data_IF_441668003312
#
_entry.id   IF_441668003312
#
_cell.length_a   1.000
_cell.length_b   1.000
_cell.length_c   1.000
_cell.angle_alpha   90.00
_cell.angle_beta   90.00
_cell.angle_gamma   90.00
#
_symmetry.space_group_name_H-M   'P 1'
#
loop_
_entity.id
_entity.type
_entity.pdbx_description
1 polymer ?
#
# COMPACT_ATOMS: atom_id res chain seq x y z
N UNK A 1 42.85 -20.19 77.51
CA UNK A 1 43.61 -19.09 77.19
C UNK A 1 43.86 -19.22 75.35
N UNK A 2 42.89 -17.71 75.31
CA UNK A 2 42.67 -17.29 73.69
C UNK A 2 41.92 -18.45 72.49
N UNK A 3 40.44 -17.67 72.38
CA UNK A 3 39.81 -17.01 71.05
C UNK A 3 40.06 -18.10 69.64
N UNK A 4 39.12 -17.62 69.09
CA UNK A 4 37.94 -17.39 68.65
C UNK A 4 37.57 -17.13 67.42
N UNK A 5 36.01 -17.83 66.72
CA UNK A 5 35.41 -17.35 65.93
C UNK A 5 35.89 -17.51 64.52
N UNK A 6 34.61 -18.32 64.37
CA UNK A 6 33.52 -18.63 62.72
C UNK A 6 34.56 -18.32 61.22
N UNK A 7 33.89 -18.75 60.50
CA UNK A 7 33.41 -18.94 59.48
C UNK A 7 33.27 -19.99 58.05
N UNK A 8 32.64 -19.94 57.55
CA UNK A 8 31.58 -20.68 56.40
C UNK A 8 32.04 -21.69 55.40
N UNK A 9 31.68 -22.40 54.82
CA UNK A 9 30.56 -21.88 53.62
C UNK A 9 30.13 -23.35 53.11
N UNK A 10 28.49 -23.27 53.16
CA UNK A 10 27.31 -24.07 52.61
C UNK A 10 27.87 -24.17 51.60
N UNK A 11 27.53 -25.49 50.68
CA UNK A 11 27.33 -25.82 49.54
C UNK A 11 26.00 -25.95 48.79
N UNK A 12 25.46 -24.99 49.00
CA UNK A 12 24.25 -24.76 48.20
C UNK A 12 23.97 -25.30 46.67
N UNK A 13 23.20 -25.99 46.20
CA UNK A 13 23.05 -26.51 44.73
C UNK A 13 22.29 -25.78 44.40
N UNK A 14 22.41 -24.47 43.53
CA UNK A 14 22.07 -23.02 43.02
C UNK A 14 21.05 -23.72 41.28
N UNK A 15 20.07 -24.45 41.37
CA UNK A 15 19.60 -24.74 39.80
C UNK A 15 18.82 -23.55 39.32
N UNK A 16 19.65 -23.02 38.54
CA UNK A 16 19.20 -22.21 37.25
C UNK A 16 17.80 -23.07 36.58
N UNK A 17 16.66 -22.10 37.30
CA UNK A 17 15.62 -22.14 36.44
C UNK A 17 15.88 -20.91 35.14
N UNK A 18 15.73 -21.51 34.27
CA UNK A 18 15.79 -20.83 32.16
C UNK A 18 14.47 -20.90 32.43
N UNK A 19 13.88 -19.35 33.24
CA UNK A 19 12.86 -18.86 32.57
C UNK A 19 13.18 -17.85 31.04
N UNK A 20 13.14 -18.64 30.01
CA UNK A 20 13.20 -17.91 28.50
C UNK A 20 11.67 -17.14 28.15
N UNK A 21 12.25 -15.57 28.93
CA UNK A 21 10.24 -15.30 27.73
C UNK A 21 11.53 -14.46 26.86
N UNK A 22 11.25 -15.07 25.88
CA UNK A 22 11.10 -14.03 24.80
C UNK A 22 10.15 -13.80 24.15
N UNK A 23 9.54 -12.80 24.65
CA UNK A 23 8.56 -11.50 24.57
C UNK A 23 8.81 -10.85 23.23
N UNK A 24 8.91 -10.96 22.37
CA UNK A 24 9.42 -9.43 21.06
C UNK A 24 8.09 -9.77 20.04
N UNK A 25 6.90 -9.82 20.20
CA UNK A 25 6.19 -8.88 19.29
C UNK A 25 5.98 -7.80 18.82
N UNK A 26 7.59 -7.75 18.53
CA UNK A 26 7.58 -6.29 18.01
C UNK A 26 6.13 -6.00 16.87
N UNK A 27 5.21 -5.50 17.42
CA UNK A 27 4.14 -4.92 16.90
C UNK A 27 4.42 -3.28 16.07
N UNK A 28 6.03 -3.00 15.88
CA UNK A 28 5.97 -1.74 15.12
C UNK A 28 5.09 -1.78 13.49
N UNK A 29 4.35 -0.59 13.74
CA UNK A 29 3.29 -0.22 12.56
C UNK A 29 4.80 -0.49 11.74
N UNK A 30 4.32 -1.22 10.22
CA UNK A 30 5.34 -0.72 9.40
C UNK A 30 5.81 0.36 9.14
N UNK A 31 7.23 0.86 9.02
CA UNK A 31 7.74 2.14 8.90
C UNK A 31 8.23 2.23 7.22
N UNK A 32 7.28 3.98 6.98
CA UNK A 32 7.44 4.06 5.96
C UNK A 32 6.31 4.34 4.72
N UNK A 33 6.33 4.61 3.72
CA UNK A 33 5.08 5.02 2.84
C UNK A 33 5.24 3.78 1.83
N UNK A 34 3.52 3.89 1.06
CA UNK A 34 3.43 3.16 0.18
C UNK A 34 2.78 3.74 -0.61
N UNK A 35 2.93 3.61 -1.92
CA UNK A 35 1.85 4.68 -3.45
C UNK A 35 1.19 3.40 -3.19
N UNK A 36 -0.31 4.05 -3.50
CA UNK A 36 -1.85 3.59 -4.26
C UNK A 36 -2.38 4.59 -4.62
N UNK A 37 -2.50 3.73 -5.81
CA UNK A 37 -3.70 4.12 -6.86
C UNK A 37 -4.32 3.54 -6.98
N UNK A 38 -6.03 4.09 -7.27
CA UNK A 38 -6.84 4.00 -7.14
C UNK A 38 -7.91 3.73 -8.79
N UNK A 39 -8.28 3.12 -9.00
CA UNK A 39 -8.83 2.95 -10.59
C UNK A 39 -10.12 2.71 -10.63
N UNK A 40 -10.61 3.26 -11.52
CA UNK A 40 -12.42 2.92 -11.53
C UNK A 40 -12.32 1.89 -13.06
N UNK A 41 -13.25 0.84 -12.75
CA UNK A 41 -13.61 -0.37 -14.52
C UNK A 41 -14.91 -0.45 -14.18
N UNK A 42 -15.86 -0.66 -15.05
CA UNK A 42 -17.11 -1.24 -15.32
C UNK A 42 -17.24 -3.16 -15.90
N UNK A 43 -18.14 -3.53 -15.54
CA UNK A 43 -18.50 -4.66 -15.80
C UNK A 43 -19.42 -4.76 -17.51
N UNK A 44 -19.47 -5.50 -18.22
CA UNK A 44 -20.24 -5.41 -19.41
C UNK A 44 -22.08 -5.11 -19.16
N UNK A 45 -22.19 -3.93 -18.97
CA UNK A 45 -23.70 -3.98 -19.52
C UNK A 45 -24.97 -3.27 -20.47
N UNK A 46 -26.22 -3.37 -20.62
CA UNK A 46 -26.62 -3.21 -21.95
C UNK A 46 -27.39 -2.14 -21.69
N UNK A 47 -27.10 -0.83 -21.11
CA UNK A 47 -27.73 0.24 -21.26
C UNK A 47 -26.45 1.18 -21.93
N UNK A 48 -27.25 2.23 -23.09
CA UNK A 48 -26.99 3.18 -23.31
C UNK A 48 -25.78 4.16 -22.55
N UNK A 49 -25.80 4.18 -21.41
CA UNK A 49 -24.94 5.29 -20.99
C UNK A 49 -25.36 5.32 -19.53
N UNK A 50 -24.92 4.80 -18.11
CA UNK A 50 -24.32 5.00 -16.97
C UNK A 50 -23.37 6.20 -16.57
N UNK A 51 -24.20 7.22 -15.83
CA UNK A 51 -23.46 8.43 -15.54
C UNK A 51 -23.37 8.24 -13.99
N UNK A 52 -22.40 8.06 -13.45
CA UNK A 52 -22.07 8.05 -11.88
C UNK A 52 -20.79 9.46 -11.61
N UNK A 53 -21.61 10.29 -10.23
CA UNK A 53 -20.93 11.62 -9.55
C UNK A 53 -20.06 10.92 -8.78
N UNK A 54 -18.64 11.14 -8.85
CA UNK A 54 -18.06 10.68 -8.11
C UNK A 54 -17.05 11.52 -7.23
N UNK A 55 -17.29 11.91 -5.86
CA UNK A 55 -17.10 13.40 -4.98
C UNK A 55 -15.74 12.90 -4.06
N UNK A 56 -15.54 11.67 -3.74
CA UNK A 56 -14.38 11.31 -2.87
C UNK A 56 -14.36 9.94 -2.75
N UNK A 57 -12.99 9.67 -2.20
CA UNK A 57 -12.58 8.52 -1.93
C UNK A 57 -12.19 8.17 -0.55
N UNK A 58 -12.84 7.92 0.31
CA UNK A 58 -11.75 7.68 1.95
C UNK A 58 -11.78 6.57 2.30
N UNK A 59 -9.99 6.35 3.25
CA UNK A 59 -9.49 5.81 3.38
C UNK A 59 -9.61 5.35 5.37
N UNK A 60 -9.92 4.72 5.81
CA UNK A 60 -9.72 4.49 7.56
C UNK A 60 -8.64 3.79 7.55
N UNK A 61 -7.78 4.67 8.73
CA UNK A 61 -6.66 3.26 8.90
C UNK A 61 -6.51 2.96 10.16
N UNK A 62 -7.78 3.39 10.78
CA UNK A 62 -8.14 3.05 12.75
C UNK A 62 -8.74 1.51 12.71
N UNK A 63 -8.58 0.84 13.59
CA UNK A 63 -8.96 -0.33 14.04
C UNK A 63 -10.82 0.34 14.33
N UNK A 64 -10.92 1.54 14.35
CA UNK A 64 -12.58 1.65 14.34
C UNK A 64 -13.06 2.46 13.17
N UNK A 65 -13.98 1.66 12.82
CA UNK A 65 -14.21 1.22 11.58
C UNK A 65 -15.56 2.61 11.36
N UNK A 66 -15.64 3.14 12.85
CA UNK A 66 -16.78 4.50 12.50
C UNK A 66 -16.01 5.84 12.32
N UNK A 67 -15.21 6.12 12.83
CA UNK A 67 -14.44 7.12 12.68
C UNK A 67 -12.95 7.23 11.89
N UNK A 68 -12.40 8.45 11.84
CA UNK A 68 -11.42 8.34 11.55
C UNK A 68 -11.30 7.94 10.15
N UNK A 69 -11.95 8.51 9.08
CA UNK A 69 -12.14 8.31 7.30
C UNK A 69 -11.21 9.92 7.43
N UNK A 70 -10.57 9.34 6.27
CA UNK A 70 -9.96 10.61 5.67
C UNK A 70 -10.31 10.18 4.58
N UNK A 71 -9.85 12.22 3.32
CA UNK A 71 -9.86 11.83 2.13
C UNK A 71 -8.35 11.58 1.59
N UNK A 72 -8.36 10.04 0.16
CA UNK A 72 -7.60 10.06 -0.42
C UNK A 72 -7.24 11.31 -1.44
N UNK A 73 -8.22 12.62 -2.15
CA UNK A 73 -8.28 13.29 -2.83
C UNK A 73 -8.06 12.90 -4.06
N UNK A 74 -9.11 12.96 -4.72
CA UNK A 74 -9.71 12.89 -6.08
C UNK A 74 -8.46 13.72 -7.12
N UNK A 75 -7.80 12.94 -8.06
CA UNK A 75 -7.26 13.82 -9.21
C UNK A 75 -8.52 14.77 -9.95
N UNK A 76 -9.93 14.12 -9.95
CA UNK A 76 -10.22 14.70 -10.85
C UNK A 76 -12.04 14.53 -10.56
N UNK A 77 -12.35 14.81 -9.20
CA UNK A 77 -14.14 14.67 -8.46
C UNK A 77 -15.22 14.98 -10.71
N UNK A 78 -16.54 14.55 -10.05
CA UNK A 78 -17.47 14.79 -11.24
C UNK A 78 -18.19 13.38 -11.77
N UNK A 79 -18.42 13.46 -12.93
CA UNK A 79 -19.54 12.74 -13.71
C UNK A 79 -18.51 12.33 -14.45
N UNK A 80 -18.43 10.37 -14.49
CA UNK A 80 -17.94 9.53 -15.23
C UNK A 80 -19.06 8.32 -15.85
N UNK A 81 -19.33 8.71 -17.15
CA UNK A 81 -19.99 7.37 -17.79
C UNK A 81 -18.67 6.42 -17.44
N UNK A 82 -19.85 5.48 -16.70
CA UNK A 82 -18.94 4.27 -16.55
C UNK A 82 -18.96 3.16 -17.55
N UNK A 83 -19.64 3.48 -19.29
CA UNK A 83 -19.45 2.58 -20.16
C UNK A 83 -18.01 2.53 -21.11
N UNK A 84 -17.26 3.81 -20.74
CA UNK A 84 -16.26 4.18 -20.97
C UNK A 84 -15.42 3.54 -20.87
N UNK A 85 -14.96 2.58 -19.29
CA UNK A 85 -14.15 2.02 -18.59
C UNK A 85 -14.38 0.50 -18.50
N UNK A 86 -14.94 0.11 -19.77
CA UNK A 86 -15.41 -1.73 -20.11
C UNK A 86 -13.90 -2.06 -21.16
N UNK A 87 -14.09 -3.57 -20.73
CA UNK A 87 -13.44 -4.09 -21.50
C UNK A 87 -11.94 -4.05 -21.32
N UNK A 88 -11.21 -4.09 -20.14
CA UNK A 88 -10.36 -3.84 -19.48
C UNK A 88 -9.49 -2.56 -19.47
N UNK A 89 -10.55 -1.23 -20.33
CA UNK A 89 -10.11 -0.03 -19.97
C UNK A 89 -10.55 0.36 -18.51
N UNK A 90 -9.85 1.16 -17.74
CA UNK A 90 -10.15 1.88 -16.57
C UNK A 90 -9.77 3.02 -16.20
N UNK A 91 -10.04 4.04 -15.34
CA UNK A 91 -9.35 5.42 -15.39
C UNK A 91 -9.04 5.71 -13.85
N UNK A 92 -7.72 6.25 -13.77
CA UNK A 92 -7.31 6.80 -12.32
C UNK A 92 -8.08 7.75 -11.57
N UNK A 93 -8.49 7.52 -10.79
CA UNK A 93 -9.34 8.08 -9.61
C UNK A 93 -8.52 9.02 -8.52
N UNK A 94 -7.05 8.34 -8.32
CA UNK A 94 -7.04 8.78 -7.12
C UNK A 94 -5.18 8.51 -7.13
N UNK A 95 -3.90 8.81 -6.90
CA UNK A 95 -2.53 8.07 -6.74
C UNK A 95 -2.04 9.20 -5.56
N UNK A 96 -1.45 8.42 -4.70
CA UNK A 96 -1.58 9.52 -2.83
C UNK A 96 -0.55 7.77 -2.41
N UNK A 97 0.40 8.92 -1.73
CA UNK A 97 1.27 7.73 -1.20
C UNK A 97 0.50 7.71 0.33
N UNK A 98 0.31 6.55 1.09
CA UNK A 98 0.19 6.11 2.09
C UNK A 98 0.78 5.47 3.41
N UNK A 99 0.50 5.42 4.60
CA UNK A 99 1.66 5.14 5.55
C UNK A 99 1.55 2.98 4.97
N UNK A 100 2.64 2.70 5.56
CA UNK A 100 2.32 1.35 5.10
C UNK A 100 1.32 0.84 6.13
N UNK A 101 0.95 -0.58 5.88
CA UNK A 101 0.14 -1.25 6.83
C UNK A 101 -1.10 -1.95 6.57
N UNK A 102 -2.10 -2.51 6.49
CA UNK A 102 -3.66 -2.85 6.55
C UNK A 102 -4.62 -1.58 6.19
N UNK A 103 -5.04 -2.12 5.18
CA UNK A 103 -6.49 -0.87 4.86
C UNK A 103 -7.55 -2.29 4.50
N UNK A 104 -8.47 -2.47 5.61
CA UNK A 104 -9.60 -3.27 5.70
C UNK A 104 -10.51 -2.50 4.67
N UNK A 105 -10.82 -1.39 4.00
CA UNK A 105 -12.08 -0.84 4.27
C UNK A 105 -11.72 0.52 3.76
N UNK A 106 -12.72 0.90 2.16
CA UNK A 106 -12.64 2.09 1.60
C UNK A 106 -14.04 3.12 1.62
N UNK A 107 -13.92 4.17 1.40
CA UNK A 107 -15.68 4.59 1.03
C UNK A 107 -15.60 5.63 -0.15
N UNK A 108 -16.34 5.08 -0.70
CA UNK A 108 -16.61 5.96 -2.11
C UNK A 108 -17.96 7.06 -1.57
N UNK A 109 -17.68 8.12 -2.32
CA UNK A 109 -18.73 9.03 -2.03
C UNK A 109 -18.89 9.50 -3.42
N UNK A 110 -20.28 9.26 -3.26
CA UNK A 110 -21.30 9.71 -4.86
C UNK A 110 -21.96 11.01 -4.65
N UNK A 111 -21.79 11.89 -5.46
CA UNK A 111 -22.75 13.01 -5.86
C UNK A 111 -24.30 12.68 -6.52
N UNK A 112 -24.78 13.64 -6.58
CA UNK A 112 -26.73 13.62 -6.97
C UNK A 112 -26.78 13.66 -8.35
N UNK A 113 -25.95 13.94 -9.20
CA UNK A 113 -25.70 14.04 -10.51
C UNK A 113 -25.77 12.73 -11.04
N UNK A 114 -26.64 11.72 -10.79
CA UNK A 114 -26.07 10.35 -11.19
C UNK A 114 -27.59 10.00 -12.37
N UNK A 115 -27.31 9.44 -13.02
CA UNK A 115 -27.86 9.07 -14.37
C UNK A 115 -28.18 7.66 -14.95
N UNK A 116 -29.05 7.42 -15.81
CA UNK A 116 -28.76 5.67 -16.62
C UNK A 116 -29.53 6.50 -17.78
N UNK A 117 -28.70 6.00 -19.36
CA UNK A 117 -29.52 6.66 -20.45
C UNK A 117 -30.24 5.21 -20.77
N UNK A 118 -31.28 4.82 -21.04
CA UNK A 118 -31.97 3.68 -21.84
C UNK A 118 -33.27 4.14 -22.72
N UNK A 119 -32.45 4.38 -23.98
CA UNK A 119 -33.25 3.75 -25.79
C UNK A 119 -33.08 5.89 -26.14
N UNK A 120 -31.78 5.80 -25.66
CA UNK A 120 -31.30 7.40 -25.76
C UNK A 120 -32.17 8.40 -25.04
N UNK A 121 -32.86 7.89 -23.70
CA UNK A 121 -33.40 8.55 -22.76
C UNK A 121 -33.02 8.74 -21.60
N UNK A 122 -32.46 9.89 -20.92
CA UNK A 122 -31.63 10.06 -19.78
C UNK A 122 -32.54 10.27 -18.27
N UNK A 123 -32.75 9.14 -17.58
CA UNK A 123 -33.08 8.98 -16.47
C UNK A 123 -32.42 9.04 -15.04
N UNK A 124 -32.91 10.24 -14.21
CA UNK A 124 -32.05 10.19 -13.00
C UNK A 124 -32.06 8.87 -11.94
N UNK A 125 -30.97 8.86 -11.61
CA UNK A 125 -30.70 7.31 -10.50
C UNK A 125 -31.30 7.34 -8.60
N UNK A 126 -31.97 7.42 -8.39
CA UNK A 126 -32.44 7.65 -6.70
C UNK A 126 -31.05 6.61 -6.32
N UNK A 127 -30.63 7.35 -5.37
CA UNK A 127 -29.20 7.00 -4.35
C UNK A 127 -29.98 6.85 -2.85
N UNK A 128 -30.45 5.72 -2.19
CA UNK A 128 -31.32 5.50 -1.26
C UNK A 128 -29.68 5.60 -0.27
N UNK A 129 -29.30 4.75 -0.75
CA UNK A 129 -27.71 4.08 0.31
C UNK A 129 -26.86 4.98 0.18
N UNK A 130 -26.43 5.73 -0.62
CA UNK A 130 -25.35 6.77 -0.96
C UNK A 130 -25.71 8.29 -0.10
N UNK A 131 -26.72 8.66 0.18
CA UNK A 131 -26.39 10.21 0.72
C UNK A 131 -26.52 10.59 2.30
N UNK A 132 -25.73 9.69 2.66
CA UNK A 132 -25.41 10.64 4.15
C UNK A 132 -23.80 10.53 4.65
N UNK A 133 -23.84 9.03 4.55
CA UNK A 133 -21.61 8.92 4.96
C UNK A 133 -21.31 7.69 3.73
N UNK A 134 -21.31 7.99 2.59
CA UNK A 134 -20.81 6.88 1.42
C UNK A 134 -20.99 5.75 1.60
N UNK A 135 -20.61 4.95 0.25
CA UNK A 135 -20.66 3.77 0.39
C UNK A 135 -19.67 2.65 0.76
N UNK A 136 -19.51 2.06 1.72
CA UNK A 136 -18.06 1.38 2.25
C UNK A 136 -17.97 0.37 1.35
N UNK A 137 -16.60 -0.13 1.35
CA UNK A 137 -16.35 -0.88 0.31
C UNK A 137 -15.21 -1.59 1.26
N UNK A 138 -15.47 -2.92 1.43
CA UNK A 138 -14.35 -3.68 1.64
C UNK A 138 -12.86 -4.11 0.56
N UNK A 139 -11.72 -4.05 1.15
CA UNK A 139 -10.53 -3.65 0.30
C UNK A 139 -9.56 -5.16 0.49
N UNK A 140 -9.43 -5.56 2.35
CA UNK A 140 -8.39 -6.12 2.46
C UNK A 140 -6.90 -6.09 1.69
N UNK A 141 -6.36 -5.47 1.86
CA UNK A 141 -5.08 -5.30 1.41
C UNK A 141 -3.94 -4.89 2.74
N UNK A 142 -2.76 -5.28 2.00
CA UNK A 142 -1.56 -4.76 3.03
C UNK A 142 -0.75 -4.09 2.12
N UNK A 143 -0.09 -2.83 2.57
CA UNK A 143 0.58 -2.43 2.05
C UNK A 143 2.16 -2.30 2.68
N UNK A 144 2.70 -2.87 1.67
CA UNK A 144 4.15 -3.05 2.31
C UNK A 144 5.23 -1.41 1.75
N UNK A 145 5.97 -1.17 3.18
CA UNK A 145 6.56 0.45 2.50
C UNK A 145 7.34 0.19 1.53
N UNK A 146 7.62 0.95 0.68
CA UNK A 146 8.61 1.58 -0.62
C UNK A 146 7.54 0.03 -1.89
N UNK A 147 6.92 -0.03 -1.71
CA UNK A 147 5.91 -0.57 -2.32
C UNK A 147 4.60 0.01 -3.19
N UNK A 148 4.61 -0.57 -4.58
CA UNK A 148 3.43 0.40 -5.37
C UNK A 148 2.22 -0.76 -5.51
N UNK A 149 1.26 0.24 -5.51
CA UNK A 149 -0.28 -0.79 -5.21
C UNK A 149 -1.08 -0.35 -6.51
N UNK A 150 -1.92 -1.24 -7.04
CA UNK A 150 -3.37 -0.58 -7.46
C UNK A 150 -4.23 -1.02 -7.17
N UNK A 151 -5.12 -0.41 -6.87
CA UNK A 151 -6.91 -0.86 -6.57
C UNK A 151 -7.52 -0.48 -7.33
N UNK A 152 -8.37 -1.66 -8.18
CA UNK A 152 -9.63 -1.36 -8.73
C UNK A 152 -11.29 -1.35 -8.12
N UNK A 153 -12.00 -0.54 -8.28
CA UNK A 153 -13.32 -0.26 -8.51
C UNK A 153 -13.74 -0.74 -9.37
N UNK A 154 -14.17 -1.94 -9.29
CA UNK A 154 -14.88 -2.58 -10.60
C UNK A 154 -16.16 -2.87 -10.25
N UNK A 155 -17.01 -1.57 -10.58
CA UNK A 155 -18.45 -0.89 -10.69
C UNK A 155 -19.01 -1.79 -11.56
N UNK A 156 -20.28 -2.72 -11.55
CA UNK A 156 -20.98 -3.70 -11.56
C UNK A 156 -22.44 -2.78 -12.19
N UNK A 157 -22.43 -1.64 -13.27
CA UNK A 157 -23.19 -1.27 -13.61
C UNK A 157 -24.59 -1.97 -13.61
N UNK A 158 -24.83 -3.24 -14.21
CA UNK A 158 -25.70 -4.28 -14.44
C UNK A 158 -26.88 -4.97 -13.18
N UNK A 159 -25.75 -4.93 -12.22
CA UNK A 159 -26.45 -5.18 -11.42
C UNK A 159 -26.45 -3.75 -10.32
N UNK A 160 -26.07 -3.00 -10.47
CA UNK A 160 -26.22 -1.63 -9.67
C UNK A 160 -27.32 -1.14 -10.13
N UNK A 161 -28.32 -1.06 -10.82
CA UNK A 161 -28.89 -0.13 -11.13
C UNK A 161 -30.52 -1.29 -11.19
N UNK A 162 -31.12 -0.89 -10.34
CA UNK A 162 -33.07 -1.93 -9.86
C UNK A 162 -33.79 -0.73 -10.69
N UNK A 163 -34.82 -1.23 -11.75
CA UNK A 163 -35.64 -0.41 -12.04
C UNK A 163 -36.40 -0.74 -11.52
N UNK A 164 -37.40 -0.05 -11.31
CA UNK A 164 -38.82 0.17 -10.55
C UNK A 164 -40.26 0.20 -11.40
N UNK A 165 -41.37 -0.14 -10.92
CA UNK A 165 -42.38 0.55 -11.85
C UNK A 165 -42.29 1.82 -11.78
N UNK A 166 -42.78 2.09 -13.17
CA UNK A 166 -43.08 3.53 -13.89
C UNK A 166 -42.24 4.25 -14.01
N UNK A 167 -40.49 3.14 -14.76
CA UNK A 167 -39.57 3.69 -15.49
C UNK A 167 -38.73 4.49 -14.26
N UNK A 168 -38.68 4.21 -13.19
CA UNK A 168 -38.14 4.67 -12.17
C UNK A 168 -36.69 4.10 -11.97
N UNK A 169 -35.69 4.44 -11.53
CA UNK A 169 -34.27 4.02 -11.53
C UNK A 169 -33.63 4.38 -10.55
N UNK A 170 -33.08 3.07 -9.43
CA UNK A 170 -32.77 3.00 -8.05
C UNK A 170 -31.20 2.53 -8.71
N UNK A 171 -29.74 3.93 -7.76
CA UNK A 171 -28.50 2.68 -7.66
C UNK A 171 -28.88 2.19 -6.47
N UNK A 172 -28.45 0.83 -6.62
CA UNK A 172 -27.90 0.01 -5.26
C UNK A 172 -26.17 0.16 -5.72
N UNK A 173 -24.85 0.55 -5.41
CA UNK A 173 -24.20 -0.26 -5.78
C UNK A 173 -23.70 -1.49 -5.83
N UNK A 174 -23.19 -2.02 -6.69
CA UNK A 174 -22.82 -3.51 -6.94
C UNK A 174 -20.98 -2.58 -7.33
N UNK A 175 -20.12 -3.01 -6.04
CA UNK A 175 -19.14 -2.91 -6.30
C UNK A 175 -17.51 -3.77 -5.71
N UNK A 176 -17.26 -4.34 -6.80
CA UNK A 176 -15.62 -5.48 -6.27
C UNK A 176 -14.68 -4.84 -5.94
N UNK A 177 -14.31 -4.86 -5.09
CA UNK A 177 -12.76 -3.96 -5.14
C UNK A 177 -11.43 -5.58 -5.55
N UNK A 178 -10.09 -5.57 -5.60
CA UNK A 178 -9.15 -5.81 -5.94
C UNK A 178 -7.65 -5.27 -5.99
N UNK A 179 -6.80 -5.24 -5.16
CA UNK A 179 -5.29 -4.83 -5.20
C UNK A 179 -4.13 -5.64 -5.92
N UNK A 180 -3.53 -5.38 -6.73
CA UNK A 180 -2.44 -5.69 -7.12
C UNK A 180 -0.99 -4.82 -6.80
N UNK A 181 -0.01 -5.57 -6.16
CA UNK A 181 1.03 -5.12 -5.98
C UNK A 181 1.70 -4.69 -7.39
N UNK A 182 2.36 -3.53 -7.85
CA UNK A 182 2.91 -3.70 -9.24
C UNK A 182 4.49 -3.73 -9.16
N UNK A 183 5.02 -3.30 -7.46
CA UNK A 183 6.73 -3.14 -7.85
C UNK A 183 6.63 -3.81 -6.72
N UNK A 184 8.39 -4.31 -6.45
CA UNK A 184 9.11 -4.51 -5.08
C UNK A 184 9.85 -3.43 -4.98
N UNK A 185 10.87 -3.82 -3.80
CA UNK A 185 11.88 -2.81 -3.16
C UNK A 185 12.89 -3.36 -3.02
N UNK A 186 14.21 -2.67 -2.79
CA UNK A 186 15.51 -3.49 -2.17
C UNK A 186 15.79 -2.28 -1.25
N UNK A 187 16.03 -2.91 0.02
CA UNK A 187 16.71 -2.35 0.81
C UNK A 187 17.44 -2.66 2.01
N UNK A 188 18.00 -1.54 2.80
CA UNK A 188 19.35 -1.92 3.41
C UNK A 188 20.37 -1.00 4.31
N UNK A 189 21.24 -0.59 4.53
CA UNK A 189 22.23 -0.39 5.37
C UNK A 189 23.53 0.15 5.22
N UNK A 190 23.70 1.07 4.24
CA UNK A 190 24.99 0.97 3.66
C UNK A 190 26.17 2.36 4.82
N UNK A 191 27.56 1.98 5.29
CA UNK A 191 28.52 2.16 6.20
C UNK A 191 29.62 2.51 5.48
N UNK A 192 30.33 3.39 6.17
CA UNK A 192 29.81 4.55 6.95
C UNK A 192 29.22 5.61 5.99
N UNK A 193 27.85 6.06 6.55
CA UNK A 193 27.06 6.93 5.48
C UNK A 193 27.49 8.02 4.76
N UNK A 194 28.64 8.41 5.50
CA UNK A 194 29.59 10.03 4.73
C UNK A 194 30.40 9.66 3.77
N UNK A 195 30.54 8.09 3.63
CA UNK A 195 31.47 7.80 2.71
C UNK A 195 30.70 7.62 1.45
N UNK A 196 29.18 6.88 1.20
CA UNK A 196 28.38 6.67 0.60
C UNK A 196 28.32 7.74 -0.25
N UNK A 197 28.54 7.54 -1.63
CA UNK A 197 27.95 8.66 -2.95
C UNK A 197 27.04 8.14 -3.63
N UNK A 198 26.93 7.13 -3.60
CA UNK A 198 25.21 6.76 -4.70
C UNK A 198 25.14 5.20 -4.56
N UNK A 199 24.25 5.10 -4.46
CA UNK A 199 23.33 3.77 -4.45
C UNK A 199 22.48 3.03 -5.53
N UNK A 200 22.94 2.25 -6.26
CA UNK A 200 22.12 1.76 -7.69
C UNK A 200 21.88 0.43 -8.06
N UNK A 201 20.12 0.54 -8.19
CA UNK A 201 19.93 -0.88 -8.43
C UNK A 201 20.22 -1.08 -10.55
N UNK A 202 21.21 -1.86 -11.00
CA UNK A 202 21.86 -2.58 -12.13
C UNK A 202 21.01 -3.49 -12.82
N UNK A 203 20.26 -3.37 -13.36
CA UNK A 203 20.20 -4.59 -14.34
C UNK A 203 20.18 -4.29 -15.61
N UNK A 204 20.39 -4.86 -16.31
CA UNK A 204 20.91 -5.41 -18.12
C UNK A 204 22.26 -4.18 -18.42
N UNK A 205 23.03 -4.21 -17.62
CA UNK A 205 23.84 -2.35 -17.64
C UNK A 205 23.25 -1.60 -17.43
N UNK A 206 21.92 -1.05 -17.22
CA UNK A 206 21.16 -0.09 -16.99
C UNK A 206 20.96 0.14 -15.57
N UNK A 207 20.99 1.45 -15.45
CA UNK A 207 20.62 1.86 -13.89
C UNK A 207 19.19 2.34 -13.53
N UNK A 208 18.50 1.23 -13.22
CA UNK A 208 17.15 1.49 -12.50
C UNK A 208 16.55 2.21 -11.99
N UNK A 209 17.21 2.22 -11.10
CA UNK A 209 16.91 3.43 -9.75
C UNK A 209 18.31 3.71 -8.86
N UNK A 210 18.20 4.74 -8.22
CA UNK A 210 19.05 5.46 -7.62
C UNK A 210 18.56 6.06 -6.14
N UNK A 211 19.52 5.91 -5.24
CA UNK A 211 19.42 6.46 -3.74
C UNK A 211 20.60 7.09 -3.11
N UNK A 212 20.57 7.56 -1.75
CA UNK A 212 21.44 8.31 -1.39
C UNK A 212 20.86 7.78 0.39
N UNK A 213 22.27 7.18 1.21
CA UNK A 213 21.49 6.76 2.48
C UNK A 213 21.17 7.33 3.05
N UNK A 214 20.64 8.00 4.43
CA UNK A 214 20.72 8.51 5.15
C UNK A 214 21.93 8.66 6.04
N UNK A 215 22.04 10.16 6.04
CA UNK A 215 23.51 10.80 6.54
C UNK A 215 23.70 10.61 7.66
N UNK A 216 22.76 9.87 8.64
CA UNK A 216 23.52 9.41 9.97
C UNK A 216 23.68 7.86 10.06
N UNK A 217 22.15 7.25 9.74
CA UNK A 217 21.96 5.82 10.02
C UNK A 217 22.53 4.81 8.97
N UNK A 218 22.68 5.50 7.94
CA UNK A 218 23.06 4.23 6.34
C UNK A 218 22.02 4.05 5.86
N UNK A 219 20.83 4.15 6.35
CA UNK A 219 19.69 3.49 5.73
C UNK A 219 19.22 3.37 4.49
N UNK A 220 18.93 2.70 3.61
CA UNK A 220 18.67 3.21 1.83
C UNK A 220 17.53 1.96 1.46
N UNK A 221 16.51 2.66 0.49
CA UNK A 221 16.00 2.08 -0.32
C UNK A 221 15.61 2.45 -1.84
N UNK A 222 15.77 1.87 -2.75
CA UNK A 222 15.61 1.55 -3.85
C UNK A 222 14.14 1.09 -4.22
N UNK A 223 12.84 1.82 -4.30
CA UNK A 223 11.90 2.06 -4.51
C UNK A 223 11.24 1.16 -5.98
N UNK A 224 10.03 0.81 -6.53
CA UNK A 224 9.69 0.71 -7.85
C UNK A 224 10.16 -0.66 -8.96
N UNK A 225 10.77 -0.95 -8.25
CA UNK A 225 11.36 -2.24 -9.18
C UNK A 225 10.35 -3.32 -9.47
N UNK A 226 10.81 -3.74 -10.81
CA UNK A 226 10.02 -4.50 -11.59
C UNK A 226 10.45 -6.25 -10.62
N UNK A 227 10.16 -7.28 -10.73
CA UNK A 227 10.39 -8.54 -10.13
C UNK A 227 11.39 -9.16 -11.23
N UNK A 228 12.65 -9.46 -10.48
CA UNK A 228 14.33 -9.99 -11.53
C UNK A 228 15.00 -9.76 -10.13
N UNK A 229 16.26 -9.71 -10.93
CA UNK A 229 17.51 -10.05 -9.93
C UNK A 229 18.31 -8.57 -10.83
N UNK A 230 18.74 -7.61 -9.75
CA UNK A 230 19.68 -6.74 -9.77
C UNK A 230 20.90 -6.84 -9.01
N UNK A 231 21.97 -6.38 -10.05
CA UNK A 231 23.56 -5.85 -9.13
C UNK A 231 22.94 -4.45 -8.30
N UNK A 232 23.19 -4.11 -7.06
CA UNK A 232 23.43 -3.15 -6.10
C UNK A 232 24.47 -2.51 -5.99
N UNK A 233 25.05 -1.32 -6.70
CA UNK A 233 26.32 -1.00 -6.61
C UNK A 233 26.43 0.27 -5.37
N UNK A 234 27.01 -0.06 -5.03
CA UNK A 234 26.83 1.48 -4.05
C UNK A 234 28.31 2.15 -3.40
N UNK A 235 28.37 3.37 -4.43
CA UNK A 235 29.65 4.06 -4.47
C UNK A 235 30.26 4.44 -3.51
N UNK A 236 31.65 4.70 -3.40
CA UNK A 236 32.16 4.96 -2.36
C UNK A 236 32.65 6.60 -2.40
N UNK A 237 33.43 7.59 -1.59
CA UNK A 237 34.06 8.80 -1.67
C UNK A 237 35.44 8.76 -2.44
N UNK A 238 36.11 7.54 -2.80
CA UNK A 238 37.45 7.51 -3.68
C UNK A 238 38.33 6.76 -2.47
N UNK A 239 38.09 7.36 -1.20
CA UNK A 239 38.91 7.00 0.03
C UNK A 239 38.56 5.32 0.32
N UNK A 240 37.22 5.14 0.50
CA UNK A 240 36.37 3.42 0.29
C UNK A 240 36.03 3.48 -0.79
N UNK A 241 36.29 2.14 -1.73
CA UNK A 241 36.17 1.56 -2.59
C UNK A 241 34.47 1.14 -2.68
N UNK A 242 34.40 1.52 -4.16
CA UNK A 242 32.83 1.03 -4.75
C UNK A 242 32.40 -0.69 -3.90
N UNK A 243 31.40 -1.00 -3.73
CA UNK A 243 30.95 -2.29 -3.24
C UNK A 243 29.79 -2.87 -4.19
N UNK A 244 29.92 -4.11 -4.78
CA UNK A 244 28.31 -4.53 -5.65
C UNK A 244 28.27 -5.75 -4.87
N UNK A 245 26.98 -5.57 -4.53
CA UNK A 245 26.03 -6.77 -4.27
C UNK A 245 25.16 -7.59 -5.70
N UNK A 246 25.89 -9.01 -5.92
CA UNK A 246 24.98 -9.27 -6.96
C UNK A 246 24.28 -10.06 -7.22
N UNK A 247 23.43 -10.21 -7.87
CA UNK A 247 22.19 -11.03 -8.06
C UNK A 247 21.39 -10.94 -6.98
N UNK A 248 20.63 -9.66 -6.39
CA UNK A 248 19.84 -9.50 -5.40
C UNK A 248 18.35 -9.53 -5.98
N UNK A 249 17.46 -10.60 -5.78
CA UNK A 249 16.13 -10.94 -5.96
C UNK A 249 14.97 -9.92 -5.72
N UNK A 250 14.01 -9.44 -6.98
CA UNK A 250 13.93 -8.56 -6.24
C UNK A 250 11.76 -9.33 -6.35
N UNK A 251 11.04 -9.02 -5.50
CA UNK A 251 9.54 -10.06 -5.82
C UNK A 251 8.49 -9.19 -5.93
N UNK A 252 7.63 -8.92 -6.97
CA UNK A 252 6.50 -7.80 -6.51
C UNK A 252 5.73 -8.34 -4.93
N UNK A 253 5.56 -6.92 -4.61
CA UNK A 253 4.63 -6.70 -3.58
C UNK A 253 5.89 -7.34 -2.20
N UNK A 254 6.78 -7.25 -2.19
CA UNK A 254 8.15 -7.39 -1.28
C UNK A 254 9.25 -6.55 -1.28
N UNK A 255 9.95 -5.92 0.14
CA UNK A 255 11.13 -5.28 0.01
C UNK A 255 12.22 -6.15 0.61
N UNK A 256 13.00 -6.34 -0.55
CA UNK A 256 14.21 -7.39 -0.02
C UNK A 256 15.43 -6.45 0.65
N UNK A 257 15.27 -7.24 2.05
CA UNK A 257 16.49 -7.07 2.72
C UNK A 257 17.75 -7.36 2.49
N UNK A 258 19.05 -6.62 1.99
CA UNK A 258 20.12 -6.43 1.71
C UNK A 258 20.94 -6.69 3.04
N UNK A 259 20.25 -6.07 4.46
CA UNK A 259 21.43 -6.31 5.35
C UNK A 259 22.29 -5.04 5.40
N UNK A 260 23.66 -4.81 6.09
CA UNK A 260 24.51 -3.85 6.46
C UNK A 260 25.33 -4.32 5.07
N UNK A 261 25.51 -3.39 4.63
CA UNK A 261 27.14 -3.15 3.80
C UNK A 261 27.84 -2.23 4.36
N UNK A 262 29.09 -2.57 4.59
CA UNK A 262 30.23 -1.56 5.19
C UNK A 262 31.57 -1.51 3.55
N UNK A 263 31.30 -0.39 3.51
CA UNK A 263 32.52 0.00 2.41
C UNK A 263 33.93 -0.24 3.20
N UNK A 264 34.85 -0.45 1.72
CA UNK A 264 36.35 -0.82 2.58
C UNK A 264 37.53 -0.12 2.00
#
# INVERSE_FOLDING_TARGET
MKNNVLSFLLLGAMSLFSLTSCDDGNDYPPQGNSRLSVYLTDAPVAYDAVYIDIQDVRVNYSSDTTNGWQSLGLLRPGVYNLLDFRNGLDTLLISKDLPAGKISQIRLILGNNNSVVVGGTSYPLETPSAQQSGLKLNVHAELVADVEYRLWLDFDAAKSIVTTGSNKYILKPVIRTFTQATSGSIKGIALPAISVKGIYAIQQNDTVAAALPNAVTGTFVLPGLNAGAYNVAIVGDGILRDTTLLGVNVTVGQASNVGTITLR
#
